data_IF_467053444847
#
_entry.id   IF_467053444847
#
_cell.length_a   1.000
_cell.length_b   1.000
_cell.length_c   1.000
_cell.angle_alpha   90.00
_cell.angle_beta   90.00
_cell.angle_gamma   90.00
#
_symmetry.space_group_name_H-M   'P 1'
#
loop_
_entity.id
_entity.type
_entity.pdbx_description
1 polymer ?
#
# COMPACT_ATOMS: atom_id res chain seq x y z
N UNK A 1 -20.77 -11.01 -19.45
CA UNK A 1 -21.82 -10.62 -20.01
C UNK A 1 -21.86 -10.46 -21.48
N UNK A 2 -22.58 -11.31 -22.58
CA UNK A 2 -22.94 -10.68 -23.92
C UNK A 2 -23.32 -9.20 -23.71
N UNK A 3 -24.12 -8.99 -23.06
CA UNK A 3 -25.30 -7.32 -23.23
C UNK A 3 -23.62 -6.55 -22.70
N UNK A 4 -22.98 -6.41 -21.52
CA UNK A 4 -22.05 -5.39 -22.22
C UNK A 4 -20.91 -5.76 -23.22
N UNK A 5 -20.99 -6.43 -24.15
CA UNK A 5 -20.20 -5.77 -25.69
C UNK A 5 -21.27 -5.40 -26.43
N UNK A 6 -22.36 -5.72 -26.15
CA UNK A 6 -23.44 -5.21 -26.74
C UNK A 6 -23.82 -3.63 -27.05
N UNK A 7 -23.28 -3.14 -25.87
CA UNK A 7 -23.61 -1.52 -25.55
C UNK A 7 -22.36 -1.02 -25.87
N UNK A 8 -21.07 -1.64 -25.42
CA UNK A 8 -20.34 -0.98 -25.87
C UNK A 8 -20.07 -0.24 -27.55
N UNK A 9 -20.19 -1.45 -28.71
CA UNK A 9 -20.11 -1.49 -29.64
C UNK A 9 -21.21 -0.34 -30.47
N UNK A 10 -22.76 -0.09 -29.68
CA UNK A 10 -23.53 1.04 -30.15
C UNK A 10 -23.00 2.76 -29.28
N UNK A 11 -22.20 2.72 -28.18
CA UNK A 11 -21.60 3.79 -27.50
C UNK A 11 -20.42 4.28 -28.43
N UNK A 12 -20.04 3.59 -29.05
CA UNK A 12 -18.81 4.56 -30.43
C UNK A 12 -19.27 4.86 -31.61
N UNK A 13 -20.73 4.95 -31.96
CA UNK A 13 -21.47 6.22 -32.85
C UNK A 13 -22.15 7.25 -32.25
N UNK A 14 -22.11 7.55 -30.97
CA UNK A 14 -22.71 8.52 -30.19
C UNK A 14 -21.96 9.67 -29.33
N UNK A 15 -21.98 10.61 -30.40
CA UNK A 15 -21.38 11.92 -30.19
C UNK A 15 -21.33 12.25 -28.79
N UNK A 16 -20.09 13.08 -27.87
CA UNK A 16 -19.99 13.35 -27.02
C UNK A 16 -21.33 14.06 -26.08
N UNK A 17 -22.02 14.86 -26.39
CA UNK A 17 -23.16 15.77 -25.86
C UNK A 17 -24.14 14.79 -25.99
N UNK A 18 -24.34 13.81 -26.78
CA UNK A 18 -25.43 12.56 -26.99
C UNK A 18 -25.34 11.46 -25.90
N UNK A 19 -23.97 11.31 -25.87
CA UNK A 19 -23.57 10.04 -24.35
C UNK A 19 -24.06 11.00 -22.95
N UNK A 20 -24.02 12.54 -23.05
CA UNK A 20 -24.53 12.86 -21.26
C UNK A 20 -25.59 12.67 -21.29
N UNK A 21 -26.42 13.46 -22.61
CA UNK A 21 -27.92 13.22 -22.16
C UNK A 21 -28.41 12.21 -21.93
N UNK A 22 -28.54 10.89 -22.76
CA UNK A 22 -28.00 9.66 -22.19
C UNK A 22 -28.22 9.24 -20.89
N UNK A 23 -27.09 9.44 -20.57
CA UNK A 23 -26.10 9.17 -19.27
C UNK A 23 -27.63 9.96 -17.87
N UNK A 24 -27.39 10.81 -18.32
CA UNK A 24 -28.34 11.92 -17.34
C UNK A 24 -30.36 10.91 -17.17
N UNK A 25 -30.55 10.49 -18.64
CA UNK A 25 -31.84 9.77 -18.16
C UNK A 25 -31.63 8.66 -17.40
N UNK A 26 -30.51 8.00 -17.52
CA UNK A 26 -30.49 6.78 -17.31
C UNK A 26 -29.96 6.85 -15.28
N UNK A 27 -29.62 7.52 -15.09
CA UNK A 27 -29.09 7.87 -13.70
C UNK A 27 -30.17 8.08 -12.67
N UNK A 28 -31.50 8.36 -13.53
CA UNK A 28 -33.35 8.40 -12.83
C UNK A 28 -33.79 6.43 -12.57
N UNK A 29 -32.86 5.81 -13.25
CA UNK A 29 -33.49 4.82 -13.45
C UNK A 29 -33.45 4.03 -11.85
N UNK A 30 -34.50 3.41 -11.48
CA UNK A 30 -34.79 2.28 -10.18
C UNK A 30 -33.68 0.97 -10.33
N UNK A 31 -33.35 0.71 -11.43
CA UNK A 31 -32.65 -0.79 -11.54
C UNK A 31 -30.86 -0.31 -11.20
N UNK A 32 -30.22 -0.54 -10.20
CA UNK A 32 -28.67 -0.18 -10.27
C UNK A 32 -28.04 -0.38 -10.84
N UNK A 33 -28.32 -1.72 -12.16
CA UNK A 33 -26.94 -1.95 -13.19
C UNK A 33 -27.31 -0.74 -14.67
N UNK A 34 -28.61 -0.34 -14.46
CA UNK A 34 -29.22 1.06 -15.60
C UNK A 34 -27.84 2.12 -15.25
N UNK A 35 -28.18 2.55 -13.73
CA UNK A 35 -27.11 3.13 -13.14
C UNK A 35 -25.77 3.44 -13.29
N UNK A 36 -25.45 1.99 -12.91
CA UNK A 36 -23.64 1.72 -13.55
C UNK A 36 -23.91 2.03 -15.04
N UNK A 37 -24.50 2.17 -15.89
CA UNK A 37 -23.90 2.01 -17.45
C UNK A 37 -23.91 3.66 -17.57
N UNK A 38 -24.94 4.34 -17.02
CA UNK A 38 -25.33 5.93 -16.52
C UNK A 38 -23.87 6.30 -16.41
N UNK A 39 -23.63 6.25 -15.42
CA UNK A 39 -22.07 6.60 -14.52
C UNK A 39 -21.12 6.44 -15.61
N UNK A 40 -20.77 5.01 -16.55
CA UNK A 40 -19.76 4.83 -17.60
C UNK A 40 -19.93 5.98 -18.61
N UNK A 41 -20.98 5.85 -18.79
CA UNK A 41 -21.56 7.33 -20.11
C UNK A 41 -20.86 8.37 -19.96
N UNK A 42 -21.39 9.08 -18.44
CA UNK A 42 -21.02 10.22 -18.17
C UNK A 42 -19.57 10.20 -17.97
N UNK A 43 -18.70 9.59 -17.25
CA UNK A 43 -17.37 9.32 -17.18
C UNK A 43 -16.80 9.71 -18.55
N UNK A 44 -17.36 9.09 -19.64
CA UNK A 44 -16.55 9.00 -20.91
C UNK A 44 -17.44 10.52 -21.71
N UNK A 45 -18.41 10.92 -21.16
CA UNK A 45 -18.90 12.17 -21.53
C UNK A 45 -18.07 13.22 -20.98
N UNK A 46 -17.35 13.44 -20.03
CA UNK A 46 -16.36 14.21 -19.60
C UNK A 46 -17.19 15.84 -19.20
N UNK A 47 -16.28 16.73 -18.92
CA UNK A 47 -16.91 18.29 -18.70
C UNK A 47 -17.60 18.35 -17.16
N UNK A 48 -17.78 19.17 -17.05
CA UNK A 48 -17.96 20.07 -15.73
C UNK A 48 -19.71 19.46 -15.00
N UNK A 49 -20.44 19.56 -16.29
CA UNK A 49 -21.76 19.14 -16.03
C UNK A 49 -21.65 17.57 -15.70
N UNK A 50 -21.36 16.81 -16.20
CA UNK A 50 -21.32 15.14 -16.17
C UNK A 50 -20.81 15.29 -14.63
N UNK A 51 -19.34 15.43 -13.82
CA UNK A 51 -18.87 15.85 -12.81
C UNK A 51 -20.14 16.31 -11.59
N UNK A 52 -20.90 17.09 -12.00
CA UNK A 52 -21.65 17.52 -11.01
C UNK A 52 -23.61 16.21 -11.37
N UNK A 53 -23.87 16.41 -12.45
CA UNK A 53 -24.86 15.50 -12.31
C UNK A 53 -24.64 13.86 -11.65
N UNK A 54 -23.06 13.20 -11.54
CA UNK A 54 -22.43 11.85 -10.57
C UNK A 54 -22.50 13.08 -9.39
N UNK A 55 -21.83 13.59 -9.05
CA UNK A 55 -21.58 14.50 -7.50
C UNK A 55 -23.12 14.33 -7.38
N UNK A 56 -24.28 15.66 -7.79
CA UNK A 56 -25.55 14.66 -7.34
C UNK A 56 -26.36 13.86 -7.07
N UNK A 57 -26.18 12.57 -7.91
CA UNK A 57 -26.35 11.22 -8.02
C UNK A 57 -25.76 10.85 -6.56
N UNK A 58 -24.39 10.88 -6.27
CA UNK A 58 -23.60 10.57 -4.98
C UNK A 58 -24.51 10.50 -3.80
N UNK A 59 -25.25 11.52 -3.36
CA UNK A 59 -25.78 12.04 -1.95
C UNK A 59 -26.86 10.75 -2.03
N UNK A 60 -27.88 10.48 -2.87
CA UNK A 60 -28.47 10.02 -2.97
C UNK A 60 -29.11 8.18 -3.96
N UNK A 61 -27.25 8.17 -3.69
CA UNK A 61 -27.44 6.73 -4.33
C UNK A 61 -27.29 5.49 -3.19
N UNK A 62 -27.82 3.99 -3.12
CA UNK A 62 -28.58 3.39 -2.60
C UNK A 62 -27.35 2.29 -2.59
N UNK A 63 -27.08 1.87 -3.86
CA UNK A 63 -26.16 1.09 -4.34
C UNK A 63 -24.87 1.25 -4.08
N UNK A 64 -24.30 0.65 -3.28
CA UNK A 64 -22.75 0.68 -2.74
C UNK A 64 -21.84 0.51 -4.15
N UNK A 65 -22.38 -0.34 -5.04
CA UNK A 65 -22.03 -0.79 -6.53
C UNK A 65 -21.79 0.46 -7.05
N UNK A 66 -22.89 1.24 -7.34
CA UNK A 66 -22.91 2.47 -8.08
C UNK A 66 -22.71 3.94 -7.74
N UNK A 67 -22.51 3.45 -5.96
CA UNK A 67 -21.50 4.78 -5.02
C UNK A 67 -19.85 4.79 -5.79
N UNK A 68 -19.23 3.52 -5.45
CA UNK A 68 -18.27 3.12 -6.08
C UNK A 68 -18.26 3.54 -7.18
N UNK A 69 -18.39 3.49 -8.43
CA UNK A 69 -18.33 3.28 -9.35
C UNK A 69 -18.49 5.53 -9.73
N UNK A 70 -19.32 5.90 -9.22
CA UNK A 70 -19.38 6.97 -9.24
C UNK A 70 -18.26 7.99 -8.16
N UNK A 71 -18.05 7.25 -7.05
CA UNK A 71 -16.08 8.13 -6.37
C UNK A 71 -15.80 7.65 -7.51
N UNK A 72 -15.15 6.52 -7.84
CA UNK A 72 -13.80 6.57 -8.90
C UNK A 72 -13.81 7.32 -10.29
N UNK A 73 -15.42 7.49 -11.05
CA UNK A 73 -15.40 8.59 -11.93
C UNK A 73 -15.13 9.94 -11.53
N UNK A 74 -15.37 10.81 -10.22
CA UNK A 74 -15.29 11.62 -9.53
C UNK A 74 -13.63 12.00 -9.50
N UNK A 75 -12.82 11.35 -8.91
CA UNK A 75 -11.96 10.58 -7.89
C UNK A 75 -10.74 10.98 -9.53
N UNK A 76 -10.43 9.99 -10.57
CA UNK A 76 -10.34 10.20 -11.84
C UNK A 76 -10.44 11.59 -12.43
N UNK A 77 -11.07 12.55 -12.24
CA UNK A 77 -11.61 13.94 -13.06
C UNK A 77 -10.95 14.80 -12.37
N UNK A 78 -10.26 14.44 -11.33
CA UNK A 78 -9.71 15.94 -10.45
C UNK A 78 -9.96 15.89 -9.01
N UNK A 79 -10.38 14.71 -8.17
CA UNK A 79 -10.00 14.18 -6.52
C UNK A 79 -11.98 14.92 -6.57
N UNK A 80 -11.70 14.27 -5.22
CA UNK A 80 -13.65 14.37 -4.68
C UNK A 80 -12.79 14.95 -2.98
N UNK A 81 -13.69 15.82 -2.63
CA UNK A 81 -13.36 16.19 -0.98
C UNK A 81 -14.77 16.20 -0.74
N UNK A 82 -14.61 16.18 1.18
CA UNK A 82 -16.05 15.97 1.97
C UNK A 82 -15.47 16.72 3.13
N UNK A 83 -16.74 17.74 3.10
CA UNK A 83 -16.57 18.41 4.25
C UNK A 83 -16.49 17.43 5.45
N UNK A 84 -16.47 18.29 6.82
CA UNK A 84 -16.30 17.35 7.97
C UNK A 84 -17.64 16.64 8.03
N UNK A 85 -18.94 16.74 8.15
CA UNK A 85 -20.21 16.78 8.51
C UNK A 85 -21.01 15.85 7.23
N UNK A 86 -20.46 16.42 5.46
CA UNK A 86 -20.39 15.10 4.46
C UNK A 86 -19.52 13.83 4.80
N UNK A 87 -18.77 13.75 5.61
CA UNK A 87 -17.70 12.58 6.37
C UNK A 87 -18.35 11.75 7.48
N UNK A 88 -18.73 12.75 8.35
CA UNK A 88 -19.90 11.92 9.26
C UNK A 88 -20.83 11.70 8.72
N UNK A 89 -21.86 12.45 7.94
CA UNK A 89 -23.21 11.34 7.43
C UNK A 89 -22.83 10.28 6.34
N UNK A 90 -21.69 10.28 5.94
CA UNK A 90 -21.14 9.01 5.23
C UNK A 90 -21.26 8.07 5.69
N UNK A 91 -20.02 8.12 7.19
CA UNK A 91 -19.71 7.32 8.05
C UNK A 91 -20.78 6.53 8.59
N UNK A 92 -22.33 7.12 9.32
CA UNK A 92 -23.38 6.79 9.66
C UNK A 92 -24.33 6.11 8.78
N UNK A 93 -24.07 6.73 7.62
CA UNK A 93 -25.33 5.57 6.62
C UNK A 93 -24.47 4.37 6.13
N UNK A 94 -23.12 4.30 5.58
CA UNK A 94 -22.02 3.28 5.58
C UNK A 94 -22.45 2.33 7.04
N UNK A 95 -22.43 2.46 8.33
CA UNK A 95 -21.94 1.51 9.47
C UNK A 95 -23.78 1.29 9.76
N UNK A 96 -25.16 1.78 9.40
CA UNK A 96 -25.91 1.65 9.68
C UNK A 96 -26.75 0.67 8.48
N UNK A 97 -25.92 1.03 7.43
CA UNK A 97 -26.84 -0.62 6.29
C UNK A 97 -25.80 -1.39 6.29
N UNK A 98 -24.54 -1.86 7.39
CA UNK A 98 -24.08 -2.88 7.57
C UNK A 98 -24.52 -3.98 8.20
N UNK A 99 -25.31 -5.02 7.64
CA UNK A 99 -26.32 -6.01 8.22
C UNK A 99 -24.80 -7.14 8.20
N UNK A 100 -23.86 -7.23 9.09
CA UNK A 100 -22.80 -8.12 8.77
C UNK A 100 -22.08 -8.03 7.84
N UNK A 101 -21.47 -7.12 7.44
CA UNK A 101 -20.93 -6.57 6.21
C UNK A 101 -19.14 -7.37 6.25
N UNK A 102 -18.36 -6.85 5.10
CA UNK A 102 -17.68 -8.21 4.60
C UNK A 102 -16.62 -8.76 5.57
N UNK A 103 -16.45 -8.39 6.58
CA UNK A 103 -15.97 -8.38 7.46
C UNK A 103 -16.68 -10.00 8.32
N UNK A 104 -17.69 -10.13 8.07
CA UNK A 104 -18.45 -11.32 8.18
C UNK A 104 -17.62 -12.37 7.35
N UNK A 105 -17.06 -12.76 6.32
CA UNK A 105 -16.37 -13.84 6.06
C UNK A 105 -15.33 -13.20 6.12
N UNK A 106 -14.67 -12.93 6.92
CA UNK A 106 -12.98 -12.72 7.06
C UNK A 106 -12.74 -13.17 9.06
N UNK A 107 -12.83 -14.63 9.00
CA UNK A 107 -12.27 -15.08 9.85
C UNK A 107 -11.14 -14.32 10.11
N UNK A 108 -11.18 -12.78 11.54
CA UNK A 108 -9.64 -12.72 12.29
C UNK A 108 -9.89 -11.69 13.12
N UNK A 109 -9.72 -12.37 14.31
CA UNK A 109 -9.46 -11.76 15.15
C UNK A 109 -8.98 -10.24 15.13
N UNK A 110 -8.13 -10.48 14.27
CA UNK A 110 -6.69 -9.45 13.73
C UNK A 110 -7.57 -8.16 13.20
N UNK A 111 -8.84 -7.98 12.82
CA UNK A 111 -10.12 -7.18 12.52
C UNK A 111 -11.27 -6.68 12.99
N UNK A 112 -10.65 -6.90 14.56
CA UNK A 112 -11.66 -6.97 15.28
C UNK A 112 -11.70 -4.52 15.74
N UNK A 113 -12.95 -3.91 15.43
CA UNK A 113 -12.86 -2.45 15.51
C UNK A 113 -12.40 -2.52 17.00
N UNK A 114 -12.98 -3.41 17.86
CA UNK A 114 -12.47 -3.23 19.39
C UNK A 114 -11.25 -3.73 19.94
N UNK A 115 -10.36 -3.88 19.17
CA UNK A 115 -9.07 -4.39 19.67
C UNK A 115 -8.04 -3.83 18.15
N UNK A 116 -8.49 -3.33 16.66
CA UNK A 116 -7.73 -2.90 15.84
C UNK A 116 -7.50 -1.30 16.20
N UNK A 117 -6.38 -1.26 16.97
CA UNK A 117 -5.74 0.29 17.44
C UNK A 117 -4.96 0.86 16.40
N UNK A 118 -5.83 1.87 15.99
CA UNK A 118 -5.07 2.75 15.13
C UNK A 118 -5.15 4.31 15.81
N UNK A 119 -4.17 4.44 15.34
CA UNK A 119 -4.09 6.51 16.21
C UNK A 119 -3.35 7.31 15.40
N UNK A 120 -3.97 8.71 15.28
CA UNK A 120 -3.83 9.58 14.65
C UNK A 120 -2.66 10.22 14.72
N UNK A 121 -2.30 11.04 14.17
CA UNK A 121 -0.68 11.97 13.77
C UNK A 121 -0.95 12.82 15.19
N UNK A 122 -2.05 13.23 15.80
CA UNK A 122 -2.38 14.56 16.44
C UNK A 122 -2.36 13.23 17.79
N UNK A 123 -1.95 11.70 18.03
CA UNK A 123 -2.16 11.21 19.14
C UNK A 123 -3.84 10.20 19.36
N UNK A 124 -4.65 11.22 19.15
CA UNK A 124 -6.12 10.27 19.41
C UNK A 124 -6.32 8.90 18.32
N UNK A 125 -6.63 8.29 19.41
CA UNK A 125 -7.24 6.72 18.50
C UNK A 125 -8.42 7.21 17.97
N UNK A 126 -8.37 6.64 16.70
CA UNK A 126 -10.00 5.93 16.29
C UNK A 126 -10.86 5.49 17.10
N UNK A 127 -11.76 6.46 16.86
CA UNK A 127 -13.26 5.48 17.85
C UNK A 127 -13.44 3.87 16.92
N UNK A 128 -14.24 3.03 17.49
CA UNK A 128 -14.58 1.89 17.07
C UNK A 128 -15.56 1.94 15.39
N UNK A 129 -16.31 3.22 15.81
CA UNK A 129 -17.23 3.36 14.28
C UNK A 129 -16.02 3.69 13.53
N UNK A 130 -15.11 4.29 13.69
CA UNK A 130 -14.34 5.07 12.58
C UNK A 130 -13.09 3.83 11.90
N UNK A 131 -12.99 2.63 12.75
CA UNK A 131 -12.41 1.61 12.06
C UNK A 131 -13.34 0.84 11.31
N UNK A 132 -14.48 0.78 11.89
CA UNK A 132 -15.31 -0.36 11.16
C UNK A 132 -15.47 0.27 10.03
N UNK A 133 -16.06 1.59 9.87
CA UNK A 133 -16.35 2.27 8.95
C UNK A 133 -15.13 2.44 8.01
N UNK A 134 -13.74 2.40 7.91
CA UNK A 134 -12.65 2.14 7.21
C UNK A 134 -12.43 0.67 6.66
N UNK A 135 -13.11 -0.22 7.46
CA UNK A 135 -12.61 -1.30 7.00
C UNK A 135 -13.96 -1.70 6.29
N UNK A 136 -15.07 -1.31 6.62
CA UNK A 136 -16.17 -1.63 5.15
C UNK A 136 -15.82 -1.01 4.11
N UNK A 137 -15.24 0.85 4.15
CA UNK A 137 -15.08 1.01 3.01
C UNK A 137 -13.69 0.55 2.65
N UNK A 138 -12.46 0.03 2.83
CA UNK A 138 -11.73 -0.57 1.83
C UNK A 138 -11.79 -1.72 1.60
N UNK A 139 -12.72 -2.57 2.30
CA UNK A 139 -13.09 -4.31 2.03
C UNK A 139 -13.55 -3.98 0.24
N UNK A 140 -14.24 -2.52 -0.18
CA UNK A 140 -15.17 -2.66 -1.36
C UNK A 140 -13.69 -2.61 -2.62
N UNK A 141 -12.50 -2.11 -2.29
CA UNK A 141 -11.58 -1.74 -3.20
C UNK A 141 -11.09 -3.14 -3.53
N UNK A 142 -11.23 -3.10 -4.97
CA UNK A 142 -10.07 -4.07 -6.00
C UNK A 142 -9.10 -3.99 -5.99
N UNK A 143 -8.66 -2.46 -6.50
CA UNK A 143 -7.47 -2.46 -6.92
C UNK A 143 -6.61 -2.03 -5.55
N UNK A 144 -5.33 -2.43 -5.88
CA UNK A 144 -4.16 -1.77 -4.60
C UNK A 144 -4.23 0.04 -4.54
N UNK A 145 -5.15 0.52 -3.77
CA UNK A 145 -5.35 1.88 -3.40
C UNK A 145 -6.35 1.98 -1.82
N UNK A 146 -6.36 3.11 -1.32
CA UNK A 146 -7.12 3.67 -0.59
C UNK A 146 -8.59 3.79 -1.49
N UNK A 147 -9.11 3.60 -0.61
CA UNK A 147 -10.72 3.90 -0.94
C UNK A 147 -10.87 5.59 -0.37
N UNK A 148 -11.60 6.19 -1.44
CA UNK A 148 -11.87 7.03 -1.38
C UNK A 148 -12.48 7.96 -0.51
N UNK A 149 -13.88 7.52 0.13
CA UNK A 149 -14.15 8.13 1.36
C UNK A 149 -13.26 7.93 2.13
N UNK A 150 -12.32 6.49 2.80
CA UNK A 150 -12.07 6.51 3.72
C UNK A 150 -10.21 7.25 3.65
N UNK A 151 -10.12 7.80 2.54
CA UNK A 151 -8.68 8.50 2.54
C UNK A 151 -8.66 9.20 2.95
N UNK A 152 -9.11 10.28 3.79
CA UNK A 152 -8.72 11.42 4.58
C UNK A 152 -8.59 10.80 6.20
N UNK A 153 -9.58 9.44 6.18
CA UNK A 153 -9.30 9.33 8.08
C UNK A 153 -7.74 8.21 7.80
N UNK A 154 -7.21 7.47 6.87
CA UNK A 154 -6.25 6.56 6.35
C UNK A 154 -4.87 8.13 6.59
N UNK A 155 -4.96 8.46 5.42
CA UNK A 155 -3.89 9.87 5.43
C UNK A 155 -3.76 10.65 7.00
N UNK A 156 -4.71 10.51 7.89
CA UNK A 156 -4.73 11.10 9.31
C UNK A 156 -3.76 10.39 10.09
N UNK A 157 -3.77 8.78 9.88
CA UNK A 157 -2.71 7.97 11.07
C UNK A 157 -1.40 8.50 11.49
N UNK A 158 -1.31 7.78 12.10
CA UNK A 158 0.43 7.92 12.25
C UNK A 158 0.75 6.22 12.39
N UNK A 159 1.54 5.86 11.04
CA UNK A 159 2.30 4.91 10.44
C UNK A 159 2.52 4.11 11.16
N UNK A 160 3.49 4.97 12.11
CA UNK A 160 4.76 4.37 13.33
C UNK A 160 4.00 3.57 13.91
N UNK A 161 2.91 4.70 15.05
CA UNK A 161 2.07 4.10 16.09
C UNK A 161 1.32 2.81 15.34
N UNK A 162 0.18 2.95 14.47
CA UNK A 162 -0.42 2.25 13.62
C UNK A 162 0.78 0.60 13.11
N UNK A 163 1.66 1.16 13.31
CA UNK A 163 2.22 -0.49 12.39
C UNK A 163 2.54 -1.71 12.83
N UNK A 164 2.37 -1.77 14.24
CA UNK A 164 1.90 -3.38 15.06
C UNK A 164 0.52 -3.85 14.87
N UNK A 165 -0.22 -2.66 14.58
CA UNK A 165 -1.82 -3.50 14.13
C UNK A 165 -2.13 -3.88 12.71
N UNK A 166 -1.02 -2.99 11.91
CA UNK A 166 -0.99 -3.21 10.28
C UNK A 166 -0.31 -4.45 10.26
N UNK A 167 0.79 -4.75 10.63
CA UNK A 167 1.80 -6.24 10.99
C UNK A 167 1.03 -7.05 11.28
N UNK A 168 0.01 -7.17 12.49
CA UNK A 168 -1.01 -8.04 12.65
C UNK A 168 -2.13 -8.23 12.01
N UNK A 169 -2.53 -7.21 11.12
CA UNK A 169 -3.56 -7.80 10.10
C UNK A 169 -3.23 -8.48 8.59
N UNK A 170 -1.78 -8.24 8.47
CA UNK A 170 -1.32 -9.25 7.19
C UNK A 170 -0.72 -10.33 7.79
N UNK A 171 -0.14 -10.37 9.08
CA UNK A 171 0.02 -11.82 9.57
C UNK A 171 -0.97 -12.37 9.54
N UNK A 172 -2.48 -12.22 10.08
CA UNK A 172 -3.71 -12.65 9.87
C UNK A 172 -4.30 -13.00 8.44
N UNK A 173 -3.72 -12.38 7.94
CA UNK A 173 -4.26 -13.00 6.29
C UNK A 173 -2.64 -13.85 5.97
N UNK A 174 -1.53 -13.99 6.10
CA UNK A 174 -0.77 -14.46 6.04
C UNK A 174 -1.23 -16.25 6.66
N UNK A 175 -1.67 -16.10 7.89
CA UNK A 175 -1.75 -16.94 8.28
C UNK A 175 -3.45 -18.06 7.58
N UNK A 176 -4.09 -17.28 7.28
CA UNK A 176 -5.55 -17.69 6.83
C UNK A 176 -5.35 -18.84 5.67
N UNK A 177 -6.41 -18.78 4.64
CA UNK A 177 -6.46 -19.58 3.68
C UNK A 177 -6.11 -18.24 2.18
N UNK A 178 -5.99 -16.98 2.96
CA UNK A 178 -5.25 -16.21 1.76
C UNK A 178 -6.51 -15.37 0.18
N UNK A 179 -7.34 -15.80 0.90
CA UNK A 179 -8.46 -15.92 -0.75
C UNK A 179 -8.18 -13.88 -1.20
N UNK A 180 -8.29 -14.31 -2.18
CA UNK A 180 -7.68 -13.41 -3.50
C UNK A 180 -9.21 -12.25 -3.00
N UNK A 181 -10.04 -12.99 -2.67
CA UNK A 181 -11.06 -11.58 -2.29
C UNK A 181 -10.65 -11.55 -1.31
N UNK A 182 -10.42 -11.22 0.20
CA UNK A 182 -9.76 -10.49 1.01
C UNK A 182 -8.30 -9.57 1.13
N UNK A 183 -7.62 -9.43 -0.46
CA UNK A 183 -6.28 -9.03 -0.81
C UNK A 183 -6.19 -7.55 0.15
N UNK A 184 -7.82 -6.96 0.00
CA UNK A 184 -8.20 -5.50 0.57
C UNK A 184 -7.34 -5.34 1.98
N UNK A 185 -7.42 -6.53 3.09
CA UNK A 185 -6.50 -6.85 3.88
C UNK A 185 -4.84 -5.84 3.66
N UNK A 186 -3.62 -6.84 2.46
CA UNK A 186 -2.73 -6.49 2.02
C UNK A 186 -2.57 -4.87 1.91
N UNK A 187 -3.78 -4.27 1.15
CA UNK A 187 -3.39 -2.98 0.78
C UNK A 187 -3.63 -2.19 2.36
N UNK A 188 -5.04 -2.81 2.73
CA UNK A 188 -5.23 -1.66 4.52
C UNK A 188 -3.99 -1.56 4.89
N UNK A 189 -3.13 -3.24 5.22
CA UNK A 189 -1.83 -3.19 6.10
C UNK A 189 -0.80 -2.22 5.65
N UNK A 190 -0.72 -2.10 4.51
CA UNK A 190 0.48 -1.28 3.77
C UNK A 190 -0.41 0.23 4.12
N UNK A 191 -1.46 0.88 3.82
CA UNK A 191 -1.81 1.98 3.73
C UNK A 191 -1.94 2.28 5.39
N UNK A 192 -2.15 2.07 6.31
CA UNK A 192 -1.37 1.88 8.06
C UNK A 192 -0.46 1.79 8.19
N UNK A 193 0.39 0.81 7.73
CA UNK A 193 1.94 0.57 8.06
C UNK A 193 3.37 1.13 8.07
N UNK A 194 3.94 0.71 8.38
CA UNK A 194 5.43 0.92 7.86
C UNK A 194 6.40 -0.12 7.59
N UNK A 195 7.93 0.07 7.50
CA UNK A 195 8.80 -1.20 6.98
C UNK A 195 8.51 -2.40 7.39
N UNK A 196 8.10 -2.58 8.53
CA UNK A 196 7.85 -4.08 9.21
C UNK A 196 6.66 -4.75 8.53
N UNK A 197 6.19 -4.51 7.74
CA UNK A 197 5.30 -5.51 6.41
C UNK A 197 6.41 -5.50 5.04
N UNK A 198 7.71 -5.17 4.79
CA UNK A 198 8.22 -5.23 4.07
C UNK A 198 8.85 -6.77 3.86
N UNK A 199 9.61 -7.07 4.87
CA UNK A 199 10.01 -8.96 5.06
C UNK A 199 9.07 -9.78 4.93
N UNK A 200 7.75 -9.53 5.56
CA UNK A 200 6.56 -10.61 5.10
C UNK A 200 6.03 -10.54 4.01
N UNK A 201 5.84 -9.31 3.41
CA UNK A 201 5.22 -9.33 2.37
C UNK A 201 6.83 -9.38 1.08
N UNK A 202 7.63 -9.14 0.82
CA UNK A 202 8.62 -9.85 0.20
C UNK A 202 8.66 -11.36 -0.16
N UNK A 203 8.86 -12.16 0.95
CA UNK A 203 8.52 -13.13 1.54
C UNK A 203 7.41 -14.10 0.75
N UNK A 204 6.65 -13.57 1.01
CA UNK A 204 5.03 -14.05 0.36
C UNK A 204 4.85 -13.92 -0.91
N UNK A 205 5.50 -12.62 -1.62
CA UNK A 205 5.37 -12.31 -2.95
C UNK A 205 6.50 -13.39 -3.65
N UNK A 206 7.54 -13.51 -3.11
CA UNK A 206 8.05 -15.27 -3.45
C UNK A 206 7.51 -16.39 -3.59
N UNK A 207 6.82 -16.85 -2.53
CA UNK A 207 6.11 -18.08 -1.84
C UNK A 207 5.34 -17.63 -2.76
N UNK A 208 4.41 -17.23 -3.45
CA UNK A 208 3.18 -17.18 -4.27
C UNK A 208 3.63 -17.37 -5.78
N UNK A 209 5.19 -16.64 -5.76
CA UNK A 209 5.15 -16.92 -7.32
C UNK A 209 5.36 -18.23 -7.71
N UNK A 210 6.55 -18.83 -6.75
CA UNK A 210 6.33 -20.58 -6.71
C UNK A 210 5.11 -21.25 -6.93
N UNK A 211 4.88 -21.14 -6.07
CA UNK A 211 3.16 -21.72 -5.46
C UNK A 211 1.94 -21.63 -6.78
N UNK A 212 2.29 -20.95 -7.64
CA UNK A 212 1.75 -20.20 -8.96
C UNK A 212 -0.08 -19.55 -8.44
N UNK A 213 0.35 -19.09 -7.27
CA UNK A 213 -0.33 -17.70 -6.91
C UNK A 213 -0.23 -16.54 -7.66
N UNK A 214 -0.37 -16.20 -8.98
CA UNK A 214 0.33 -14.93 -9.04
C UNK A 214 -0.61 -13.59 -8.99
N UNK A 215 -1.29 -13.53 -9.00
CA UNK A 215 -2.82 -12.58 -8.52
C UNK A 215 -2.58 -11.89 -7.59
N UNK A 216 -1.94 -12.97 -6.84
CA UNK A 216 -1.96 -12.62 -4.96
C UNK A 216 -0.47 -12.05 -4.34
N UNK A 217 0.65 -12.05 -5.61
CA UNK A 217 1.84 -11.70 -5.75
C UNK A 217 2.09 -10.68 -6.28
N UNK A 218 1.18 -10.38 -7.30
CA UNK A 218 0.65 -8.97 -7.93
C UNK A 218 0.10 -8.05 -7.11
N UNK A 219 -0.83 -8.87 -6.21
CA UNK A 219 -1.40 -7.81 -5.32
C UNK A 219 -0.48 -7.52 -3.96
N UNK A 220 0.28 -8.08 -3.72
CA UNK A 220 1.33 -7.58 -2.70
C UNK A 220 2.65 -7.16 -3.34
N UNK A 221 2.65 -6.68 -4.18
CA UNK A 221 3.94 -6.14 -5.02
C UNK A 221 3.05 -4.09 -5.12
N UNK A 222 1.93 -4.13 -5.81
CA UNK A 222 1.22 -3.16 -5.31
C UNK A 222 1.06 -2.79 -3.61
N UNK A 223 0.70 -3.54 -2.42
CA UNK A 223 0.68 -3.37 -1.50
C UNK A 223 2.14 -2.35 -0.67
N UNK A 224 3.23 -3.05 -1.75
CA UNK A 224 5.05 -2.44 -1.38
C UNK A 224 4.79 -0.88 -1.81
N UNK A 225 4.46 -1.12 -3.21
CA UNK A 225 4.01 0.38 -3.91
C UNK A 225 2.76 1.20 -2.97
N UNK A 226 2.13 0.94 -2.10
CA UNK A 226 0.87 1.80 -1.44
C UNK A 226 2.10 2.53 -0.20
N UNK A 227 2.89 1.15 0.04
CA UNK A 227 3.97 1.80 1.47
C UNK A 227 4.89 2.56 1.14
N UNK A 228 5.23 2.88 -0.19
CA UNK A 228 6.06 3.81 -1.01
C UNK A 228 7.31 4.12 0.07
N UNK A 229 7.92 3.00 0.96
CA UNK A 229 9.06 3.85 1.61
C UNK A 229 10.46 3.10 0.87
N UNK A 230 11.58 3.71 1.42
CA UNK A 230 12.71 3.46 1.06
C UNK A 230 13.00 2.04 0.91
N UNK A 231 12.47 1.62 1.68
CA UNK A 231 12.79 0.11 2.20
C UNK A 231 11.76 -0.98 0.87
N UNK A 232 10.34 -0.42 0.83
CA UNK A 232 9.68 -0.95 0.43
C UNK A 232 9.88 -1.03 -1.40
N UNK A 233 10.49 0.11 -1.46
CA UNK A 233 11.10 0.78 -3.10
C UNK A 233 12.37 0.00 -3.20
N UNK A 234 13.39 -0.26 -2.67
CA UNK A 234 14.18 -1.38 -3.00
C UNK A 234 13.87 -2.80 -3.11
N UNK A 235 12.96 -3.23 -2.41
CA UNK A 235 12.22 -4.72 -3.05
C UNK A 235 11.46 -4.36 -3.91
N UNK A 236 10.81 -3.07 -4.44
CA UNK A 236 10.35 -3.37 -5.66
C UNK A 236 11.08 -3.05 -6.88
N UNK A 237 12.41 -2.75 -6.95
CA UNK A 237 13.32 -2.55 -8.04
C UNK A 237 14.02 -3.87 -7.83
N UNK A 238 14.18 -4.84 -6.90
CA UNK A 238 14.53 -5.63 -7.08
C UNK A 238 13.73 -7.08 -7.67
N UNK A 239 12.42 -6.77 -7.40
CA UNK A 239 10.99 -7.42 -8.22
C UNK A 239 11.13 -7.65 -9.90
N UNK A 240 11.50 -5.82 -10.27
CA UNK A 240 11.69 -5.82 -11.54
C UNK A 240 12.72 -6.53 -12.40
N UNK A 241 14.01 -6.79 -11.59
CA UNK A 241 15.29 -7.39 -12.52
C UNK A 241 14.50 -9.24 -12.05
N UNK A 242 14.17 -9.90 -10.94
CA UNK A 242 13.78 -11.01 -10.55
C UNK A 242 12.85 -11.65 -11.15
N UNK A 243 11.35 -10.64 -11.64
CA UNK A 243 10.25 -11.68 -12.69
C UNK A 243 10.47 -10.60 -13.83
N UNK A 244 11.96 -10.13 -14.33
CA UNK A 244 11.85 -9.59 -15.95
C UNK A 244 11.39 -10.55 -17.34
N UNK A 245 11.58 -12.23 -16.81
CA UNK A 245 11.66 -13.46 -17.67
C UNK A 245 10.05 -13.98 -17.59
N UNK A 246 9.89 -14.05 -15.68
CA UNK A 246 9.22 -15.01 -15.55
C UNK A 246 8.02 -14.71 -14.78
N UNK A 247 6.46 -14.62 -14.62
CA UNK A 247 5.59 -13.77 -14.01
C UNK A 247 5.64 -12.57 -14.36
N UNK A 248 5.54 -12.48 -15.44
CA UNK A 248 5.59 -10.88 -16.06
C UNK A 248 4.63 -10.10 -15.25
N UNK A 249 3.35 -10.49 -15.08
CA UNK A 249 2.86 -9.86 -14.38
C UNK A 249 2.88 -8.80 -13.08
N UNK A 250 4.15 -9.58 -12.03
CA UNK A 250 4.41 -9.36 -11.07
C UNK A 250 5.40 -8.36 -11.03
N UNK A 251 6.95 -8.54 -12.29
CA UNK A 251 7.67 -7.75 -12.87
C UNK A 251 7.22 -6.21 -13.38
N UNK A 252 6.42 -6.24 -14.23
CA UNK A 252 5.12 -5.73 -14.88
C UNK A 252 4.75 -4.29 -13.76
N UNK A 253 4.39 -4.88 -12.42
CA UNK A 253 3.48 -4.24 -11.36
C UNK A 253 4.83 -3.70 -11.10
N UNK A 254 5.90 -4.22 -10.79
CA UNK A 254 6.75 -3.45 -10.09
C UNK A 254 7.57 -2.19 -10.05
N UNK A 255 7.60 -2.87 -11.81
CA UNK A 255 8.09 -1.53 -12.60
C UNK A 255 7.38 -0.51 -12.89
N UNK A 256 5.77 -0.52 -12.95
CA UNK A 256 5.41 0.72 -13.28
C UNK A 256 4.89 1.27 -11.97
N UNK A 257 4.99 0.26 -10.59
CA UNK A 257 4.74 1.06 -9.37
C UNK A 257 6.30 1.95 -9.14
N UNK A 258 7.85 1.60 -9.55
CA UNK A 258 8.85 1.57 -9.69
C UNK A 258 9.07 3.09 -10.23
N UNK A 259 8.66 3.35 -11.35
CA UNK A 259 8.35 4.54 -12.43
C UNK A 259 7.73 5.57 -11.85
N UNK A 260 6.43 5.53 -11.64
CA UNK A 260 5.44 5.73 -10.65
C UNK A 260 6.13 6.88 -9.37
N UNK A 261 7.17 6.38 -8.92
CA UNK A 261 7.73 6.66 -7.36
C UNK A 261 8.77 7.68 -8.11
N UNK A 262 9.81 7.62 -9.31
CA UNK A 262 10.47 8.13 -9.66
C UNK A 262 9.95 9.36 -10.21
N UNK A 263 8.92 9.67 -10.70
CA UNK A 263 8.07 10.43 -11.62
C UNK A 263 7.70 11.78 -10.71
N UNK A 264 6.86 10.70 -9.57
CA UNK A 264 6.58 11.99 -8.34
C UNK A 264 7.56 12.38 -7.32
N UNK A 265 8.62 11.59 -7.76
CA UNK A 265 10.22 12.18 -6.97
C UNK A 265 11.08 13.18 -7.81
N UNK A 266 10.29 13.04 -9.23
CA UNK A 266 11.06 14.09 -10.41
C UNK A 266 12.48 13.23 -10.29
N UNK A 267 12.73 12.52 -10.32
CA UNK A 267 13.80 12.23 -10.84
C UNK A 267 14.16 10.53 -11.53
N UNK A 268 15.41 10.01 -12.27
CA UNK A 268 15.27 9.39 -13.31
C UNK A 268 14.90 8.08 -12.29
N UNK A 269 14.44 6.66 -12.60
CA UNK A 269 15.02 5.51 -12.32
C UNK A 269 15.75 4.92 -11.46
N UNK A 270 16.88 5.42 -12.45
CA UNK A 270 18.41 4.86 -11.99
C UNK A 270 18.75 5.08 -10.72
N UNK A 271 18.71 6.71 -10.62
CA UNK A 271 18.81 7.46 -9.27
C UNK A 271 18.24 7.11 -8.42
N UNK A 272 16.65 7.03 -8.33
CA UNK A 272 15.74 6.59 -7.53
C UNK A 272 16.35 5.17 -7.04
N UNK A 273 16.78 4.20 -7.59
CA UNK A 273 17.68 3.09 -7.11
C UNK A 273 18.63 3.13 -6.64
N UNK A 274 19.34 4.35 -6.38
CA UNK A 274 20.42 5.01 -5.83
C UNK A 274 19.94 5.46 -4.32
N UNK A 275 18.95 5.72 -4.11
CA UNK A 275 18.25 6.62 -3.32
C UNK A 275 17.62 5.91 -2.08
N UNK A 276 16.98 4.65 -2.62
CA UNK A 276 15.96 3.71 -2.07
C UNK A 276 16.59 3.08 -1.03
N UNK A 277 18.28 3.19 -1.33
CA UNK A 277 18.94 2.13 -0.04
C UNK A 277 18.62 2.62 1.05
N UNK A 278 17.90 1.83 2.11
CA UNK A 278 17.33 2.26 3.27
C UNK A 278 18.43 2.62 4.21
N UNK A 279 19.08 3.40 4.89
CA UNK A 279 19.58 3.71 6.41
C UNK A 279 19.51 2.62 7.20
N UNK A 280 18.07 2.41 7.82
CA UNK A 280 18.12 1.33 8.96
C UNK A 280 18.27 2.35 10.13
N UNK A 281 18.14 3.46 10.29
CA UNK A 281 18.97 4.33 11.44
C UNK A 281 20.69 4.05 11.80
N UNK A 282 21.29 3.55 10.36
CA UNK A 282 22.74 3.71 10.47
C UNK A 282 23.14 4.79 9.63
N UNK A 283 24.47 5.28 10.05
CA UNK A 283 25.03 6.73 9.56
C UNK A 283 26.48 6.11 8.73
N UNK A 284 27.29 6.61 8.37
CA UNK A 284 28.43 6.46 7.66
C UNK A 284 29.95 6.99 8.80
N UNK A 285 30.30 5.71 9.15
CA UNK A 285 31.56 6.20 10.01
C UNK A 285 31.09 5.54 11.69
N UNK A 286 29.56 5.98 11.95
CA UNK A 286 29.47 6.17 13.41
C UNK A 286 28.86 4.69 13.63
N UNK A 287 28.93 4.46 14.58
CA UNK A 287 28.02 3.08 15.44
C UNK A 287 26.99 3.57 15.84
N UNK A 288 25.64 2.96 15.80
CA UNK A 288 24.52 2.94 16.34
C UNK A 288 24.82 2.89 18.08
N UNK A 289 24.14 3.65 18.70
CA UNK A 289 23.99 3.51 20.30
C UNK A 289 22.51 3.07 20.48
N UNK A 290 22.38 1.59 20.99
CA UNK A 290 21.36 1.28 22.20
C UNK A 290 21.18 0.98 23.07
N UNK A 291 20.29 1.90 23.94
CA UNK A 291 20.30 2.17 25.54
C UNK A 291 19.28 0.82 26.12
N UNK A 292 19.94 -0.49 26.93
CA UNK A 292 19.26 -1.06 27.66
C UNK A 292 19.89 -1.66 28.86
N UNK A 293 18.33 -0.53 29.50
CA UNK A 293 18.48 -0.53 31.38
C UNK A 293 20.07 0.53 31.32
N UNK A 294 20.89 -0.04 32.50
CA UNK A 294 22.10 0.20 32.88
C UNK A 294 23.19 0.43 31.51
N UNK A 295 22.95 -0.70 30.77
CA UNK A 295 23.95 -0.93 29.59
C UNK A 295 23.87 -0.16 28.17
N UNK A 296 24.58 0.41 27.51
CA UNK A 296 25.05 0.67 26.20
C UNK A 296 25.81 -0.16 25.28
N UNK A 297 24.94 -0.63 23.94
CA UNK A 297 25.49 -1.19 23.26
C UNK A 297 25.69 -0.36 21.90
N UNK A 298 27.05 -0.43 21.56
CA UNK A 298 27.15 -0.35 20.21
C UNK A 298 26.98 -1.07 18.72
N UNK A 299 25.81 -0.63 17.60
CA UNK A 299 25.72 -1.59 16.75
C UNK A 299 25.79 -0.75 15.40
N UNK A 300 26.16 -1.88 14.59
CA UNK A 300 27.34 -1.69 12.92
C UNK A 300 26.80 -3.06 12.18
N UNK A 301 26.62 -2.77 10.48
CA UNK A 301 26.58 -3.61 9.58
C UNK A 301 28.10 -4.22 9.63
N UNK A 302 28.23 -5.47 10.02
CA UNK A 302 29.23 -6.73 9.61
C UNK A 302 29.40 -6.48 8.05
N UNK A 303 30.96 -7.03 7.70
CA UNK A 303 30.99 -7.23 6.42
C UNK A 303 29.91 -8.47 5.58
N UNK A 304 29.73 -8.94 6.48
CA UNK A 304 28.48 -10.57 6.03
C UNK A 304 27.23 -9.54 5.91
N UNK A 305 26.96 -8.04 5.84
CA UNK A 305 25.57 -7.50 5.79
C UNK A 305 24.53 -8.25 7.24
N UNK A 306 24.96 -8.26 7.76
CA UNK A 306 24.75 -8.53 9.26
C UNK A 306 25.05 -7.42 10.37
N UNK A 307 24.24 -7.54 11.44
CA UNK A 307 24.46 -6.71 12.65
C UNK A 307 25.77 -7.13 13.33
N UNK A 308 26.46 -6.40 13.78
CA UNK A 308 27.18 -6.43 14.95
C UNK A 308 27.16 -5.87 16.46
N UNK A 309 26.80 -6.29 17.45
CA UNK A 309 26.53 -5.42 18.76
C UNK A 309 28.04 -6.13 19.55
N UNK A 310 28.33 -4.40 20.30
CA UNK A 310 29.33 -4.60 21.13
C UNK A 310 29.03 -3.88 22.64
N UNK A 311 29.39 -4.48 23.99
CA UNK A 311 28.92 -3.35 25.09
C UNK A 311 29.97 -2.44 24.95
N UNK A 312 29.51 -1.12 25.30
CA UNK A 312 30.21 0.21 25.18
C UNK A 312 31.50 0.05 26.55
N UNK A 313 32.66 0.54 25.67
CA UNK A 313 34.02 -0.47 26.76
C UNK A 313 34.72 -2.03 26.25
N UNK A 314 33.38 -2.66 26.18
CA UNK A 314 34.00 -4.47 25.99
C UNK A 314 34.60 -4.20 24.49
N UNK A 315 35.55 -5.61 24.75
CA UNK A 315 36.18 -5.96 23.40
C UNK A 315 35.35 -7.08 22.67
N UNK A 316 34.18 -7.66 23.23
CA UNK A 316 33.49 -8.96 22.93
C UNK A 316 32.74 -8.70 21.94
N UNK A 317 32.52 -8.96 20.78
CA UNK A 317 31.48 -8.77 19.78
C UNK A 317 30.43 -10.03 19.79
N UNK A 318 29.03 -9.79 20.05
CA UNK A 318 28.03 -10.43 19.61
C UNK A 318 27.44 -9.91 18.28
N UNK A 319 26.52 -11.25 17.71
CA UNK A 319 25.60 -11.47 16.22
C UNK A 319 24.39 -11.21 16.97
N UNK A 320 23.86 -10.81 18.60
CA UNK A 320 22.52 -10.81 18.85
C UNK A 320 22.58 -10.15 20.14
N UNK A 321 22.07 -9.11 20.45
CA UNK A 321 21.77 -8.18 21.74
C UNK A 321 21.68 -9.51 22.94
N UNK A 322 21.60 -9.67 24.21
CA UNK A 322 21.21 -10.28 25.03
C UNK A 322 19.88 -10.56 25.33
N UNK A 323 19.23 -11.30 26.31
CA UNK A 323 17.84 -11.23 26.65
C UNK A 323 17.68 -10.64 27.47
N UNK A 324 18.93 -9.94 28.13
CA UNK A 324 18.59 -8.85 29.51
C UNK A 324 18.56 -7.44 28.97
N UNK A 325 18.44 -6.91 27.19
CA UNK A 325 18.63 -5.66 26.53
C UNK A 325 16.80 -5.64 26.95
N UNK A 326 15.77 -6.10 26.78
CA UNK A 326 14.17 -6.02 26.96
C UNK A 326 13.71 -6.34 25.93
N UNK A 327 12.28 -7.18 25.85
CA UNK A 327 11.68 -7.53 24.75
C UNK A 327 11.29 -6.65 23.09
N UNK A 328 10.64 -5.18 24.27
CA UNK A 328 10.87 -4.72 22.98
C UNK A 328 12.31 -4.07 22.23
N UNK A 329 13.49 -3.69 22.87
CA UNK A 329 14.68 -3.41 21.71
C UNK A 329 15.21 -4.43 21.25
N UNK A 330 14.95 -5.85 21.40
CA UNK A 330 15.02 -7.32 20.71
C UNK A 330 14.32 -7.04 19.46
N UNK A 331 12.51 -6.96 19.59
CA UNK A 331 11.87 -7.18 18.55
C UNK A 331 12.07 -5.95 17.64
N UNK A 332 12.51 -4.77 17.96
CA UNK A 332 13.19 -3.58 17.39
C UNK A 332 14.49 -4.25 16.51
N UNK A 333 15.41 -4.44 16.80
CA UNK A 333 16.19 -5.40 16.26
C UNK A 333 16.09 -6.33 15.59
N UNK A 334 15.30 -7.09 15.79
CA UNK A 334 15.09 -8.08 14.82
C UNK A 334 14.37 -7.63 13.26
N UNK A 335 13.82 -6.71 13.56
CA UNK A 335 12.84 -6.11 12.56
C UNK A 335 14.31 -5.51 11.61
N UNK A 336 15.17 -4.98 12.25
CA UNK A 336 16.07 -4.11 11.46
C UNK A 336 17.22 -5.14 11.03
N UNK A 337 17.30 -5.93 11.63
CA UNK A 337 17.85 -7.61 10.76
C UNK A 337 16.68 -8.08 9.73
N UNK A 338 15.62 -8.32 10.23
CA UNK A 338 15.12 -8.74 8.65
C UNK A 338 15.04 -7.83 7.78
N UNK A 339 15.29 -6.52 7.68
CA UNK A 339 14.84 -5.54 6.35
C UNK A 339 16.44 -5.09 6.38
N UNK A 340 17.41 -5.34 7.17
CA UNK A 340 18.80 -5.10 6.65
C UNK A 340 18.97 -5.97 5.73
N UNK A 341 18.68 -7.64 5.82
CA UNK A 341 18.71 -8.64 5.10
C UNK A 341 17.90 -8.44 3.37
N UNK A 342 16.98 -8.24 3.82
CA UNK A 342 16.19 -7.63 2.49
C UNK A 342 16.67 -7.33 1.57
N UNK A 343 17.52 -5.48 2.01
CA UNK A 343 17.94 -4.72 1.62
C UNK A 343 19.66 -5.15 1.43
N UNK A 344 19.78 -5.63 1.80
CA UNK A 344 20.88 -6.27 1.29
C UNK A 344 20.60 -7.29 -0.32
N UNK A 345 20.09 -8.09 -0.21
CA UNK A 345 19.93 -8.90 -1.09
C UNK A 345 19.53 -8.40 -2.87
N UNK A 346 18.25 -7.37 -2.31
CA UNK A 346 18.00 -6.48 -3.33
C UNK A 346 18.80 -5.89 -3.72
N UNK A 347 20.42 -5.15 -2.85
CA UNK A 347 21.04 -4.41 -3.14
C UNK A 347 21.97 -5.12 -4.08
N UNK A 348 22.17 -6.31 -3.74
CA UNK A 348 23.33 -7.35 -4.41
C UNK A 348 22.69 -7.57 -5.96
N UNK A 349 21.62 -7.94 -6.19
CA UNK A 349 21.21 -8.34 -7.47
C UNK A 349 21.05 -7.20 -8.46
N UNK A 350 21.10 -5.60 -7.76
CA UNK A 350 20.81 -4.62 -8.36
C UNK A 350 22.23 -4.40 -8.96
N UNK A 351 23.35 -4.41 -8.05
CA UNK A 351 24.93 -3.85 -8.38
C UNK A 351 25.07 -5.22 -9.37
N UNK A 352 24.99 -6.54 -9.51
CA UNK A 352 25.32 -7.61 -10.72
C UNK A 352 24.62 -6.91 -11.96
N UNK A 353 23.29 -6.75 -11.78
CA UNK A 353 22.72 -5.67 -13.04
C UNK A 353 23.42 -4.79 -13.41
N UNK A 354 24.10 -3.68 -12.87
CA UNK A 354 24.48 -2.99 -13.10
C UNK A 354 25.80 -2.85 -13.50
N UNK A 355 26.61 -3.71 -13.28
CA UNK A 355 27.92 -4.31 -13.17
C UNK A 355 27.74 -5.40 -15.23
N UNK A 356 26.76 -5.95 -15.18
CA UNK A 356 26.19 -6.44 -16.22
C UNK A 356 25.99 -5.49 -17.45
N UNK A 357 25.28 -4.31 -17.05
CA UNK A 357 24.97 -3.34 -18.41
C UNK A 357 26.30 -2.24 -18.19
N UNK A 358 27.14 -2.81 -17.64
CA UNK A 358 28.68 -1.99 -17.49
C UNK A 358 27.93 -0.41 -17.49
N UNK A 359 26.96 -0.28 -16.22
CA UNK A 359 26.49 1.06 -15.80
C UNK A 359 27.95 2.13 -15.36
N UNK A 360 27.59 3.45 -15.73
CA UNK A 360 28.67 4.23 -15.23
C UNK A 360 28.16 5.86 -14.61
N UNK A 361 28.12 5.69 -13.27
CA UNK A 361 27.49 6.96 -12.28
C UNK A 361 28.48 7.89 -13.22
N UNK A 362 27.95 8.94 -13.20
CA UNK A 362 28.49 10.37 -13.01
C UNK A 362 29.38 10.69 -11.92
N UNK A 363 30.40 11.22 -12.35
CA UNK A 363 31.44 11.19 -11.33
C UNK A 363 30.84 12.34 -9.56
N UNK A 364 30.47 12.94 -9.92
CA UNK A 364 29.77 14.16 -8.96
C UNK A 364 28.70 12.85 -8.43
N UNK A 365 27.59 12.29 -8.72
CA UNK A 365 27.07 11.39 -8.10
C UNK A 365 27.50 9.92 -7.28
N UNK A 366 28.95 9.38 -8.13
CA UNK A 366 29.34 8.38 -7.33
C UNK A 366 29.90 8.95 -6.12
N UNK A 367 30.84 10.29 -5.87
CA UNK A 367 30.76 11.00 -4.77
C UNK A 367 30.17 10.96 -3.89
N UNK A 368 28.73 11.59 -3.69
CA UNK A 368 27.79 11.75 -2.92
C UNK A 368 27.11 10.23 -2.32
N UNK A 369 27.11 8.93 -3.10
CA UNK A 369 26.79 8.09 -2.41
C UNK A 369 27.93 7.36 -1.96
N UNK A 370 29.21 6.64 -2.12
CA UNK A 370 30.16 6.40 -1.54
C UNK A 370 31.70 6.75 -1.13
N UNK A 371 31.79 7.99 -1.08
CA UNK A 371 32.85 8.73 -0.54
C UNK A 371 32.35 9.51 0.06
#
# INVERSE_FOLDING_TARGET
>A
SPVRSAAVRTLSGLGFPSLKDKGKKLLHSKKADVRLAAVILLQRSGGPEALALLKERLDMEESEAVRDAILLALDAAGGITFSPQERAARMAKTIAGAKGGPLASVDSATLDPATLALTRRDGTRLSQEEVLYLLLRQSRCVEMRADIEARPLLESLDSAVCAPAALRMLEGFLASGQNTADRWIIALSALCGDDRLVPPLHKAILTWAENARIKLAEYATGALALLGTDSALTVLESLTVRFRSKCKNIGQAASDAFLAAAETRGISVEELGDRVVPWLGFEPGVRKLITAGAKTWEAWVGPDFKPVYRETGASKKLTKLPAAAGAAILEEQKILTANLKEAAKAQLLRMETLLVRQFHWPAARWRELYL
#
